data_IF_031605245233
#
_entry.id   IF_031605245233
#
_cell.length_a   1.000
_cell.length_b   1.000
_cell.length_c   1.000
_cell.angle_alpha   90.00
_cell.angle_beta   90.00
_cell.angle_gamma   90.00
#
_symmetry.space_group_name_H-M   'P 1'
#
loop_
_entity.id
_entity.type
_entity.pdbx_description
1 polymer ?
#
# COMPACT_ATOMS: atom_id res chain seq x y z
N UNK A 1 -23.11 -1.75 9.44
CA UNK A 1 -22.03 -1.99 10.15
C UNK A 1 -21.22 -3.22 8.72
N UNK A 2 -20.33 -2.91 8.28
CA UNK A 2 -19.99 -3.47 7.26
C UNK A 2 -19.22 -5.00 7.49
N UNK A 3 -19.49 -6.01 7.09
CA UNK A 3 -19.98 -7.66 6.90
C UNK A 3 -18.74 -7.82 6.30
N UNK A 4 -17.96 -8.54 6.76
CA UNK A 4 -16.93 -8.74 6.16
C UNK A 4 -16.95 -10.32 6.27
N UNK A 5 -16.89 -10.59 4.99
CA UNK A 5 -16.98 -12.37 4.10
C UNK A 5 -15.77 -12.81 3.89
N UNK A 6 -14.97 -13.22 4.55
CA UNK A 6 -13.64 -14.07 4.47
C UNK A 6 -13.34 -15.08 5.54
N UNK A 7 -13.51 -15.69 4.81
CA UNK A 7 -13.04 -17.39 5.77
C UNK A 7 -12.08 -17.54 6.12
N UNK A 8 -11.40 -18.42 7.28
CA UNK A 8 -10.46 -18.47 7.83
C UNK A 8 -9.23 -19.02 7.53
N UNK A 9 -9.56 -19.44 6.04
CA UNK A 9 -8.29 -19.71 5.33
C UNK A 9 -7.60 -18.70 4.56
N UNK A 10 -8.82 -17.56 3.97
CA UNK A 10 -8.64 -16.40 3.54
C UNK A 10 -7.60 -15.53 4.35
N UNK A 11 -8.00 -15.18 5.49
CA UNK A 11 -7.14 -14.91 6.84
C UNK A 11 -6.29 -14.79 7.08
N UNK A 12 -6.20 -16.15 6.90
CA UNK A 12 -4.49 -16.76 7.04
C UNK A 12 -3.68 -16.39 5.74
N UNK A 13 -4.09 -16.59 4.71
CA UNK A 13 -3.26 -16.71 3.28
C UNK A 13 -2.93 -15.34 3.27
N UNK A 14 -3.72 -13.87 3.70
CA UNK A 14 -3.61 -12.77 3.49
C UNK A 14 -2.49 -12.28 4.40
N UNK A 15 -2.59 -13.13 5.47
CA UNK A 15 -1.62 -12.57 6.66
C UNK A 15 -0.20 -13.06 6.25
N UNK A 16 -0.55 -14.01 5.80
CA UNK A 16 0.61 -14.71 5.24
C UNK A 16 1.52 -14.48 4.22
N UNK A 17 0.94 -13.52 2.77
CA UNK A 17 1.10 -12.69 1.80
C UNK A 17 1.74 -11.49 2.50
N UNK A 18 0.77 -10.78 3.68
CA UNK A 18 1.12 -9.67 4.08
C UNK A 18 2.70 -9.72 4.57
N UNK A 19 3.15 -10.67 5.27
CA UNK A 19 4.44 -11.09 5.87
C UNK A 19 5.39 -11.24 4.88
N UNK A 20 4.79 -12.22 3.65
CA UNK A 20 6.11 -12.51 3.25
C UNK A 20 6.70 -11.00 1.82
N UNK A 21 5.33 -10.48 1.81
CA UNK A 21 5.64 -9.55 0.89
C UNK A 21 6.40 -8.15 1.39
N UNK A 22 6.31 -8.10 3.16
CA UNK A 22 7.37 -7.11 3.42
C UNK A 22 8.32 -7.39 4.34
N UNK A 23 8.69 -9.04 4.66
CA UNK A 23 10.22 -9.12 4.88
C UNK A 23 11.25 -9.29 3.72
N UNK A 24 10.09 -9.74 2.54
CA UNK A 24 11.03 -9.30 1.19
C UNK A 24 11.41 -7.84 0.25
N UNK A 25 11.15 -7.99 -0.55
CA UNK A 25 11.16 -6.83 -1.13
C UNK A 25 10.88 -5.31 -1.14
N UNK A 26 9.58 -5.83 -0.32
CA UNK A 26 8.49 -4.52 -0.36
C UNK A 26 9.28 -3.49 1.27
N UNK A 27 9.87 -4.30 2.47
CA UNK A 27 10.19 -3.82 3.30
C UNK A 27 11.33 -3.31 3.09
N UNK A 28 12.61 -3.63 2.26
CA UNK A 28 14.03 -3.55 1.47
C UNK A 28 14.12 -2.03 1.07
N UNK A 29 13.24 -2.30 0.00
CA UNK A 29 13.11 -0.81 -0.77
C UNK A 29 11.98 0.37 0.05
N UNK A 30 11.26 0.74 1.31
CA UNK A 30 10.62 1.08 2.01
C UNK A 30 11.65 1.62 2.72
N UNK A 31 12.63 0.91 2.99
CA UNK A 31 13.45 0.96 4.08
C UNK A 31 14.85 2.08 3.14
N UNK A 32 14.81 1.59 2.28
CA UNK A 32 15.90 2.13 0.91
C UNK A 32 15.44 3.91 1.43
N UNK A 33 13.88 3.70 0.47
CA UNK A 33 13.63 5.39 0.66
C UNK A 33 13.20 6.00 1.85
N UNK A 34 13.21 5.38 2.57
CA UNK A 34 13.21 6.34 3.79
C UNK A 34 14.98 6.31 4.39
N UNK A 35 15.94 5.91 4.30
CA UNK A 35 17.41 6.27 4.83
C UNK A 35 18.00 6.44 3.78
N UNK A 36 17.76 5.89 2.19
CA UNK A 36 18.85 6.23 1.16
C UNK A 36 18.95 7.63 1.23
N UNK A 37 20.67 7.61 1.13
CA UNK A 37 21.05 9.88 0.58
C UNK A 37 20.17 9.92 -0.80
N UNK A 38 19.87 9.31 -1.65
CA UNK A 38 19.20 9.92 -3.02
C UNK A 38 17.96 8.81 -3.29
N UNK A 39 16.83 9.01 -4.23
CA UNK A 39 16.09 8.23 -4.90
C UNK A 39 16.77 8.04 -6.26
N UNK A 40 17.97 7.24 -6.36
CA UNK A 40 18.61 7.46 -7.53
C UNK A 40 17.54 6.39 -8.83
N UNK A 41 17.93 6.72 -10.23
CA UNK A 41 17.21 6.38 -11.06
C UNK A 41 16.98 4.69 -11.09
N UNK A 42 18.15 4.23 -10.25
CA UNK A 42 18.11 2.35 -10.88
C UNK A 42 17.61 1.96 -9.91
N UNK A 43 17.51 2.40 -8.21
CA UNK A 43 16.47 2.35 -6.93
C UNK A 43 14.99 2.28 -7.61
N UNK A 44 15.05 3.34 -8.14
CA UNK A 44 13.29 4.29 -8.33
C UNK A 44 12.59 3.04 -9.74
N UNK A 45 13.79 2.00 -10.54
CA UNK A 45 13.26 1.07 -11.51
C UNK A 45 12.96 -0.17 -10.57
N UNK A 46 13.77 -0.36 -9.76
CA UNK A 46 13.89 -1.85 -9.29
C UNK A 46 12.31 -1.75 -7.91
N UNK A 47 12.17 0.06 -7.26
CA UNK A 47 11.06 0.45 -6.82
C UNK A 47 9.19 0.51 -7.65
N UNK A 48 9.34 0.90 -8.94
CA UNK A 48 8.17 0.78 -9.87
C UNK A 48 8.20 -0.77 -10.26
N UNK A 49 9.14 -1.41 -10.14
CA UNK A 49 8.78 -3.06 -10.48
C UNK A 49 8.20 -3.85 -9.40
N UNK A 50 8.65 -3.64 -8.00
CA UNK A 50 7.85 -4.15 -7.19
C UNK A 50 6.27 -3.85 -6.84
N UNK A 51 6.52 -2.58 -7.38
CA UNK A 51 4.66 -1.97 -7.07
C UNK A 51 3.95 -1.81 -8.67
N UNK A 52 4.64 -2.38 -9.74
CA UNK A 52 4.01 -3.03 -11.06
C UNK A 52 3.43 -1.51 -11.48
N UNK A 53 4.00 -0.56 -11.13
CA UNK A 53 4.44 0.65 -11.98
C UNK A 53 5.12 1.27 -13.62
N UNK A 54 6.03 0.01 -13.52
CA UNK A 54 6.82 0.55 -14.28
C UNK A 54 6.48 0.73 -15.78
N UNK A 55 5.54 0.25 -16.55
CA UNK A 55 4.48 0.13 -17.80
C UNK A 55 4.42 1.78 -17.51
N UNK A 56 3.72 2.42 -16.31
CA UNK A 56 2.89 3.50 -16.46
C UNK A 56 3.85 4.36 -16.52
N UNK A 57 5.15 4.33 -15.93
CA UNK A 57 6.34 5.35 -15.54
C UNK A 57 7.76 4.72 -16.47
N UNK A 58 7.64 5.41 -18.43
CA UNK A 58 9.04 5.17 -19.28
C UNK A 58 9.98 5.51 -18.94
N UNK A 59 10.83 5.31 -19.30
CA UNK A 59 12.18 5.21 -19.02
C UNK A 59 12.69 7.04 -19.21
N UNK A 60 12.15 7.20 -19.82
CA UNK A 60 12.28 8.62 -20.65
C UNK A 60 11.46 9.61 -19.45
N UNK A 61 10.69 9.53 -18.09
CA UNK A 61 10.36 10.24 -17.61
C UNK A 61 11.23 10.19 -16.29
N UNK A 62 12.22 8.73 -15.46
CA UNK A 62 12.28 8.59 -14.76
C UNK A 62 13.46 9.41 -13.58
N UNK A 63 14.14 10.62 -14.41
CA UNK A 63 15.05 11.43 -13.65
C UNK A 63 14.43 12.58 -13.64
N UNK A 64 13.16 12.64 -14.10
CA UNK A 64 12.75 13.94 -13.54
C UNK A 64 11.41 13.50 -12.34
N UNK A 65 11.04 12.51 -12.36
CA UNK A 65 10.38 11.78 -11.23
C UNK A 65 11.37 11.05 -10.35
N UNK A 66 12.51 10.35 -10.57
CA UNK A 66 13.33 10.50 -9.08
C UNK A 66 13.83 12.05 -8.45
N UNK A 67 13.67 13.02 -9.21
CA UNK A 67 14.10 14.30 -8.46
C UNK A 67 12.77 14.31 -7.83
N UNK A 68 11.74 14.80 -7.75
CA UNK A 68 10.45 15.15 -7.78
C UNK A 68 10.25 14.79 -6.63
N UNK A 69 10.56 12.87 -6.46
CA UNK A 69 9.81 11.91 -5.11
C UNK A 69 11.13 12.43 -4.58
N UNK A 70 12.58 12.87 -4.60
CA UNK A 70 13.49 13.35 -3.52
C UNK A 70 12.83 14.53 -2.73
N UNK A 71 12.11 15.01 -3.40
CA UNK A 71 12.05 16.97 -2.90
C UNK A 71 10.39 16.30 -2.22
N UNK A 72 9.86 15.76 -2.79
CA UNK A 72 8.44 15.25 -1.84
C UNK A 72 8.82 14.69 -0.69
N UNK A 73 9.71 13.47 -0.70
CA UNK A 73 10.01 13.00 0.47
C UNK A 73 10.50 13.64 1.21
N UNK A 74 10.85 14.85 1.56
CA UNK A 74 11.42 15.80 2.56
C UNK A 74 10.09 15.92 3.67
N UNK A 75 9.00 17.00 2.19
CA UNK A 75 7.65 16.99 2.51
C UNK A 75 7.07 16.07 3.48
N UNK A 76 6.92 14.25 2.96
CA UNK A 76 5.73 13.69 3.51
C UNK A 76 6.79 13.42 4.96
N UNK A 77 7.92 12.97 4.95
CA UNK A 77 8.32 12.95 6.06
C UNK A 77 8.34 13.83 7.46
N UNK A 78 7.88 15.31 7.33
CA UNK A 78 7.32 16.70 8.10
C UNK A 78 5.77 16.34 7.91
N UNK A 79 5.16 15.69 7.40
CA UNK A 79 3.80 15.93 7.05
C UNK A 79 3.21 15.26 8.28
N UNK A 80 2.18 15.93 9.25
CA UNK A 80 1.55 14.91 10.38
C UNK A 80 0.72 13.94 9.52
N UNK A 81 0.72 12.94 10.70
CA UNK A 81 -0.26 11.42 10.00
C UNK A 81 -1.70 11.95 9.76
N UNK A 82 -2.49 12.90 10.03
CA UNK A 82 -3.87 12.94 9.52
C UNK A 82 -3.84 13.84 8.54
N UNK A 83 -2.82 14.29 8.02
CA UNK A 83 -2.85 15.35 6.75
C UNK A 83 -2.03 14.01 5.51
N UNK A 84 -1.37 12.95 6.05
CA UNK A 84 -0.78 12.64 4.98
C UNK A 84 -1.81 11.59 3.35
N UNK A 85 -3.08 11.44 3.98
CA UNK A 85 -4.00 11.67 2.57
C UNK A 85 -3.98 12.30 1.76
N UNK A 86 -4.45 13.63 2.31
CA UNK A 86 -3.87 14.79 1.32
C UNK A 86 -3.00 15.11 0.86
N UNK A 87 -1.76 14.55 1.11
CA UNK A 87 -0.20 14.65 0.55
C UNK A 87 -0.42 13.68 -0.55
N UNK A 88 -1.14 12.66 -0.75
CA UNK A 88 -0.94 11.66 -1.87
C UNK A 88 -1.63 12.39 -2.81
N UNK A 89 -2.74 13.23 -3.01
CA UNK A 89 -3.98 13.51 -3.78
C UNK A 89 -2.94 14.92 -4.57
N UNK A 90 -2.27 15.77 -3.49
CA UNK A 90 -0.99 16.97 -3.93
C UNK A 90 -0.03 16.17 -4.66
N UNK A 91 0.59 15.01 -4.20
CA UNK A 91 2.21 14.37 -4.90
C UNK A 91 1.18 14.08 -6.12
N UNK A 92 0.30 13.63 -6.63
CA UNK A 92 -0.40 13.28 -7.37
C UNK A 92 -0.30 13.87 -8.59
N UNK A 93 -0.77 15.53 -7.99
CA UNK A 93 -0.87 16.73 -8.93
C UNK A 93 0.39 17.44 -9.64
N UNK A 94 0.91 17.05 -8.59
CA UNK A 94 2.48 17.97 -8.48
C UNK A 94 3.24 17.33 -9.64
N UNK A 95 3.57 15.45 -9.12
CA UNK A 95 3.94 14.98 -10.23
C UNK A 95 3.74 15.06 -12.04
N UNK A 96 2.23 14.68 -12.08
CA UNK A 96 1.84 15.73 -13.32
C UNK A 96 2.33 17.26 -13.65
N UNK A 97 2.18 17.82 -13.18
CA UNK A 97 2.67 19.23 -13.05
C UNK A 97 3.96 19.55 -13.43
N UNK A 98 4.69 18.79 -12.82
CA UNK A 98 6.17 18.61 -13.22
C UNK A 98 7.11 17.77 -14.33
N UNK A 99 5.73 17.52 -14.85
CA UNK A 99 6.05 16.37 -16.63
C UNK A 99 7.28 15.31 -15.87
N UNK A 100 6.85 14.74 -14.32
CA UNK A 100 7.54 13.13 -13.78
C UNK A 100 6.74 12.55 -14.48
N UNK A 101 5.03 12.75 -14.41
CA UNK A 101 4.09 11.31 -15.57
C UNK A 101 3.10 12.30 -15.88
N UNK A 102 2.53 11.58 -17.13
CA UNK A 102 2.00 12.09 -18.34
C UNK A 102 0.72 12.00 -17.40
N UNK A 103 -0.04 11.41 -16.99
CA UNK A 103 -1.58 11.71 -15.79
C UNK A 103 -1.11 11.79 -14.35
N UNK A 104 -2.56 11.89 -14.00
CA UNK A 104 -2.76 11.73 -12.47
C UNK A 104 -2.16 10.76 -11.78
N UNK A 105 -1.16 10.13 -11.64
CA UNK A 105 -0.98 8.92 -10.88
C UNK A 105 -1.24 8.89 -9.17
N UNK A 106 -2.48 8.56 -9.30
CA UNK A 106 -2.94 8.57 -7.44
C UNK A 106 -2.38 6.93 -6.89
N UNK A 107 -2.15 5.60 -7.90
CA UNK A 107 -1.14 4.54 -7.24
C UNK A 107 0.08 5.06 -7.58
N UNK A 108 0.52 5.64 -7.82
CA UNK A 108 1.84 5.83 -7.55
C UNK A 108 2.36 6.85 -6.45
N UNK A 109 1.23 7.87 -6.46
CA UNK A 109 1.36 8.46 -5.52
C UNK A 109 1.52 8.03 -3.66
N UNK A 110 0.42 7.23 -3.82
CA UNK A 110 -0.12 6.71 -2.79
C UNK A 110 0.94 5.42 -1.99
N UNK A 111 1.05 4.70 -3.06
CA UNK A 111 2.41 3.74 -2.87
C UNK A 111 3.57 4.39 -2.44
N UNK A 112 3.92 5.52 -2.61
CA UNK A 112 5.29 6.31 -2.49
C UNK A 112 5.05 6.68 -1.18
N UNK A 113 4.15 7.22 -0.77
CA UNK A 113 3.91 7.87 0.68
C UNK A 113 3.71 6.75 1.35
N UNK A 114 2.71 5.44 1.03
CA UNK A 114 2.52 4.53 1.57
C UNK A 114 4.32 3.75 2.27
N UNK A 115 4.78 3.69 1.09
CA UNK A 115 6.83 3.74 1.61
C UNK A 115 7.48 4.05 2.25
N UNK A 116 7.32 5.06 2.60
CA UNK A 116 7.74 6.26 3.58
C UNK A 116 7.05 6.31 4.85
N UNK A 117 5.61 6.41 4.43
CA UNK A 117 4.54 5.99 6.15
C UNK A 117 3.86 4.56 6.20
N UNK A 118 4.43 3.55 6.68
CA UNK A 118 3.67 2.31 6.31
C UNK A 118 2.73 1.78 7.24
N UNK A 119 3.06 2.20 8.53
CA UNK A 119 2.06 2.19 9.46
C UNK A 119 0.55 2.42 9.51
N UNK A 120 0.91 4.07 8.49
CA UNK A 120 -0.31 5.39 8.19
C UNK A 120 -1.12 5.41 7.08
N UNK A 121 -1.19 4.76 6.00
CA UNK A 121 -1.17 4.85 4.20
C UNK A 121 -1.24 3.41 4.15
N UNK A 122 -2.21 3.06 3.87
CA UNK A 122 -2.10 1.55 2.66
C UNK A 122 -1.99 2.46 1.07
N UNK A 123 -1.66 1.12 0.22
CA UNK A 123 -1.37 1.49 -0.91
C UNK A 123 -2.70 1.64 -1.39
N UNK A 124 -3.00 2.61 -2.36
CA UNK A 124 -4.47 2.37 -3.58
C UNK A 124 -3.79 1.42 -4.48
N UNK A 125 -4.66 0.08 -4.44
CA UNK A 125 -4.31 -1.19 -5.83
C UNK A 125 -5.78 -1.14 -6.03
N UNK A 126 -6.04 -1.35 -7.26
CA UNK A 126 -7.08 -1.60 -7.98
C UNK A 126 -7.90 -2.70 -7.31
N UNK A 127 -7.20 -3.52 -6.77
CA UNK A 127 -8.33 -4.90 -6.31
C UNK A 127 -8.72 -4.32 -5.10
N UNK A 128 -7.39 -3.54 -4.07
CA UNK A 128 -8.12 -2.46 -3.17
C UNK A 128 -9.44 -1.56 -3.12
N UNK A 129 -9.80 -1.16 -3.90
CA UNK A 129 -10.75 -0.34 -4.61
C UNK A 129 -12.29 -1.01 -4.75
N UNK A 130 -11.42 -2.39 -5.43
CA UNK A 130 -12.80 -3.04 -5.89
C UNK A 130 -13.33 -3.58 -4.44
N UNK A 131 -12.73 -4.22 -3.38
CA UNK A 131 -13.20 -4.68 -2.45
C UNK A 131 -14.17 -3.76 -1.65
N UNK A 132 -13.63 -2.02 -1.67
CA UNK A 132 -14.15 -1.20 -0.87
C UNK A 132 -15.58 -1.14 -1.71
N UNK A 133 -15.53 -0.92 -2.83
CA UNK A 133 -16.42 -0.91 -3.83
C UNK A 133 -17.63 -2.19 -3.53
N UNK A 134 -17.38 -3.40 -3.44
CA UNK A 134 -18.26 -4.00 -3.07
C UNK A 134 -18.69 -4.47 -1.37
N UNK A 135 -17.72 -3.68 -0.49
CA UNK A 135 -18.31 -3.30 1.29
C UNK A 135 -19.59 -2.18 0.72
N UNK A 136 -19.30 -1.34 0.23
CA UNK A 136 -19.76 0.41 0.56
C UNK A 136 -20.40 0.56 -0.38
N UNK A 137 -21.02 0.05 -1.43
CA UNK A 137 -21.85 0.45 -2.75
C UNK A 137 -21.86 1.69 -3.78
N UNK A 138 -20.25 1.66 -3.87
CA UNK A 138 -19.94 2.41 -4.97
C UNK A 138 -19.46 3.93 -4.55
N UNK A 139 -19.07 3.80 -3.22
CA UNK A 139 -19.01 5.39 -2.91
C UNK A 139 -17.34 5.23 -2.99
N UNK A 140 -16.63 5.24 -3.96
CA UNK A 140 -15.56 5.97 -4.43
C UNK A 140 -15.48 6.73 -5.56
N UNK A 141 -14.94 7.74 -5.67
CA UNK A 141 -14.79 8.38 -6.95
C UNK A 141 -12.95 7.79 -6.72
N UNK A 142 -13.24 7.51 -8.40
CA UNK A 142 -11.68 7.82 -9.30
C UNK A 142 -10.76 8.88 -8.62
N UNK A 143 -9.38 8.33 -8.20
CA UNK A 143 -8.23 9.35 -7.69
C UNK A 143 -8.59 10.27 -6.74
N UNK A 144 -9.67 10.00 -6.08
CA UNK A 144 -10.04 10.79 -4.62
C UNK A 144 -9.12 9.41 -3.54
N UNK A 145 -8.57 9.50 -3.12
CA UNK A 145 -7.09 9.23 -1.80
C UNK A 145 -7.93 9.24 -0.78
N UNK A 146 -8.09 10.59 -0.15
CA UNK A 146 -8.80 11.17 0.71
C UNK A 146 -10.41 9.86 1.42
N UNK A 147 -11.08 9.98 -0.09
CA UNK A 147 -12.19 9.11 0.42
C UNK A 147 -11.74 7.44 0.95
N UNK A 148 -10.85 7.14 -0.51
CA UNK A 148 -10.67 5.67 -0.35
C UNK A 148 -9.96 5.05 1.23
N UNK A 149 -8.87 6.14 1.82
CA UNK A 149 -8.21 6.18 3.07
C UNK A 149 -9.34 5.88 4.13
N UNK A 150 -10.26 7.14 4.06
CA UNK A 150 -11.12 6.63 4.93
C UNK A 150 -11.95 5.61 5.26
N UNK A 151 -12.34 5.14 4.08
CA UNK A 151 -13.29 3.65 3.80
C UNK A 151 -12.21 2.65 4.06
N UNK A 152 -10.82 2.47 3.54
CA UNK A 152 -9.83 1.62 4.47
C UNK A 152 -9.75 1.51 5.94
N UNK A 153 -9.91 2.83 6.15
CA UNK A 153 -9.49 2.71 7.88
C UNK A 153 -10.93 2.18 8.89
N UNK A 154 -12.10 2.57 8.07
CA UNK A 154 -13.38 1.99 8.69
C UNK A 154 -13.32 0.56 8.24
N UNK A 155 -12.84 -0.06 7.45
CA UNK A 155 -12.66 -1.70 7.13
C UNK A 155 -11.61 -1.91 7.95
N UNK A 156 -10.53 -1.15 8.28
CA UNK A 156 -9.46 -1.99 9.03
C UNK A 156 -10.10 -2.11 10.75
N UNK A 157 -10.74 -1.15 10.89
CA UNK A 157 -11.12 -1.04 12.43
C UNK A 157 -12.32 -2.41 12.33
N UNK A 158 -13.28 -2.46 11.38
CA UNK A 158 -14.14 -3.51 11.50
C UNK A 158 -13.16 -5.18 11.50
N UNK A 159 -12.26 -4.78 10.94
CA UNK A 159 -11.16 -6.06 10.31
C UNK A 159 -11.01 -6.73 12.07
N UNK A 160 -10.18 -5.48 12.61
CA UNK A 160 -9.39 -5.76 14.16
C UNK A 160 -10.25 -6.33 14.69
N UNK A 161 -12.08 -5.76 14.80
CA UNK A 161 -12.71 -6.06 16.10
C UNK A 161 -13.43 -7.77 15.51
N UNK A 162 -13.06 -8.45 14.60
CA UNK A 162 -13.56 -9.91 13.79
C UNK A 162 -12.53 -10.63 14.80
N UNK A 163 -13.27 -11.15 15.59
CA UNK A 163 -12.42 -12.86 16.34
C UNK A 163 -11.43 -13.54 15.52
N UNK A 164 -12.17 -14.23 14.55
CA UNK A 164 -11.53 -14.96 13.24
C UNK A 164 -9.97 -13.95 12.76
N UNK A 165 -10.09 -13.00 12.79
CA UNK A 165 -9.30 -12.11 12.33
C UNK A 165 -8.30 -11.68 13.88
N UNK A 166 -8.54 -11.55 14.89
CA UNK A 166 -7.58 -11.10 15.90
C UNK A 166 -6.53 -12.63 15.88
N UNK A 167 -7.55 -13.97 16.10
CA UNK A 167 -6.51 -15.72 15.99
C UNK A 167 -5.39 -15.40 15.27
N UNK A 168 -5.79 -14.93 13.87
CA UNK A 168 -5.01 -15.07 12.96
C UNK A 168 -3.92 -13.74 12.92
N UNK A 169 -4.04 -12.68 13.11
CA UNK A 169 -2.78 -11.85 13.88
C UNK A 169 -2.28 -11.99 14.88
N UNK A 170 -3.10 -12.96 15.94
CA UNK A 170 -1.89 -13.38 17.14
C UNK A 170 -1.34 -14.52 16.67
N UNK A 171 -1.35 -14.99 16.02
CA UNK A 171 -0.94 -16.72 15.65
C UNK A 171 0.01 -16.26 14.49
N UNK A 172 -0.52 -15.27 13.40
CA UNK A 172 0.98 -15.45 11.86
C UNK A 172 1.86 -14.28 12.03
N UNK A 173 1.16 -13.05 12.73
CA UNK A 173 2.02 -11.90 12.79
C UNK A 173 2.31 -11.42 14.08
N UNK A 174 2.86 -12.64 14.72
CA UNK A 174 3.84 -12.43 16.05
C UNK A 174 5.47 -11.61 16.01
N UNK A 175 5.57 -10.75 17.28
CA UNK A 175 6.29 -9.77 17.19
C UNK A 175 8.03 -10.38 16.95
N UNK A 176 8.42 -11.63 16.78
CA UNK A 176 10.09 -12.10 16.48
C UNK A 176 10.38 -11.57 15.22
N UNK A 177 9.72 -10.23 15.15
CA UNK A 177 10.26 -9.81 13.88
C UNK A 177 10.43 -8.42 13.94
N UNK A 178 11.25 -7.81 13.35
CA UNK A 178 12.13 -6.45 13.71
C UNK A 178 11.26 -5.57 12.79
N UNK A 179 9.52 -5.66 12.64
CA UNK A 179 8.56 -5.23 11.68
C UNK A 179 7.83 -4.73 12.84
N UNK A 180 7.42 -3.32 12.71
CA UNK A 180 6.52 -2.99 13.16
C UNK A 180 4.96 -3.59 13.14
N UNK A 181 4.63 -4.19 13.88
CA UNK A 181 3.12 -4.74 14.12
C UNK A 181 2.09 -4.00 13.20
N UNK A 182 2.03 -2.80 13.29
CA UNK A 182 0.83 -1.80 13.00
C UNK A 182 1.39 -1.53 11.36
N UNK A 183 2.70 -1.75 10.78
CA UNK A 183 2.76 -2.18 9.19
C UNK A 183 2.00 -3.60 8.88
N UNK A 184 2.54 -4.71 9.50
CA UNK A 184 1.80 -5.80 9.49
C UNK A 184 0.51 -5.95 9.46
N UNK A 185 -0.87 -5.12 10.37
CA UNK A 185 -1.91 -4.76 10.04
C UNK A 185 -2.31 -4.39 9.31
N UNK A 186 -1.82 -2.98 8.90
CA UNK A 186 -1.76 -2.72 7.41
C UNK A 186 -1.84 -3.36 6.30
N UNK A 187 -0.72 -4.09 6.26
CA UNK A 187 -1.12 -4.81 5.12
C UNK A 187 -1.42 -5.72 4.93
N UNK A 188 -1.95 -6.57 6.36
CA UNK A 188 -3.20 -7.63 6.16
C UNK A 188 -4.39 -7.65 5.88
N UNK A 189 -4.68 -6.36 6.45
CA UNK A 189 -5.74 -5.49 6.17
C UNK A 189 -5.92 -5.15 4.10
N UNK A 190 -4.92 -4.80 3.61
CA UNK A 190 -4.50 -4.69 2.31
C UNK A 190 -4.83 -6.06 1.71
N UNK A 191 -3.85 -6.71 2.07
CA UNK A 191 -4.37 -8.15 1.53
C UNK A 191 -5.92 -8.67 1.20
N UNK A 192 -6.95 -8.84 2.97
CA UNK A 192 -7.86 -8.95 3.25
C UNK A 192 -8.65 -8.60 1.96
N UNK A 193 -8.38 -6.88 1.76
CA UNK A 193 -9.31 -6.37 0.75
C UNK A 193 -9.44 -6.54 -0.49
N UNK A 194 -7.85 -7.11 -0.94
CA UNK A 194 -7.62 -7.35 -2.36
C UNK A 194 -8.49 -8.66 -2.59
N UNK A 195 -8.32 -10.20 -1.58
CA UNK A 195 -9.32 -10.73 -1.69
C UNK A 195 -10.83 -10.73 -2.17
N UNK A 196 -11.47 -9.78 -0.99
CA UNK A 196 -12.71 -8.91 -1.10
C UNK A 196 -12.60 -8.56 -2.85
N UNK A 197 -11.88 -7.53 -3.29
CA UNK A 197 -12.15 -7.40 -4.54
C UNK A 197 -11.83 -8.44 -5.66
N UNK A 198 -12.06 -9.79 -5.40
CA UNK A 198 -12.14 -10.86 -6.62
C UNK A 198 -10.54 -10.58 -6.55
N UNK A 199 -9.26 -10.45 -6.57
CA UNK A 199 -8.10 -11.00 -6.59
C UNK A 199 -7.78 -12.53 -5.98
N UNK A 200 -6.97 -13.10 -7.25
CA UNK A 200 -6.59 -14.70 -7.16
C UNK A 200 -6.04 -15.14 -6.24
N UNK A 201 -6.87 -16.01 -5.02
CA UNK A 201 -5.61 -16.69 -4.08
C UNK A 201 -5.18 -17.33 -4.28
N UNK A 202 -4.52 -17.65 -5.63
CA UNK A 202 -3.58 -18.17 -6.23
C UNK A 202 -2.34 -17.87 -6.11
N UNK A 203 -2.46 -16.49 -6.47
CA UNK A 203 -1.21 -15.44 -6.45
C UNK A 203 -0.43 -15.21 -5.25
N UNK A 204 -1.55 -15.42 -3.86
CA UNK A 204 -1.06 -15.02 -3.03
C UNK A 204 -0.51 -16.39 -2.28
N UNK A 205 -0.45 -17.64 -2.60
CA UNK A 205 -0.42 -18.64 -2.53
C UNK A 205 1.30 -19.03 -2.57
N UNK A 206 2.04 -19.36 -1.55
CA UNK A 206 3.17 -19.41 -1.90
C UNK A 206 3.55 -20.58 -1.41
N UNK A 207 4.25 -21.24 -2.12
CA UNK A 207 5.09 -22.55 -1.92
C UNK A 207 5.77 -22.54 -0.82
N UNK A 208 5.57 -23.05 0.54
CA UNK A 208 6.24 -22.65 1.64
C UNK A 208 7.83 -23.25 1.48
N UNK A 209 8.40 -23.24 0.68
CA UNK A 209 9.86 -24.10 0.52
C UNK A 209 10.50 -24.20 1.96
N UNK A 210 10.55 -25.89 2.20
CA UNK A 210 11.14 -26.20 4.16
C UNK A 210 12.37 -25.33 4.72
#
# INVERSE_FOLDING_TARGET
>A
MVQIELNPQELKLAAQEAKYQWKGDEGRLAAWLQSGADISVPGLKEWLTKWKLARANPVAYREVLARQLQIARAKIKNTDVKDLPMAVEELAETLKRNGATINRQTSLASKFVCSLCPESIPPYDQFGQQGLRSLFEHRINPHDYSQYFRLFMEFHQALLRKKSAQEVIAKHLKENSSISPQVLRMRFADKCLMLIGRFDPSRMERKIEP
#
